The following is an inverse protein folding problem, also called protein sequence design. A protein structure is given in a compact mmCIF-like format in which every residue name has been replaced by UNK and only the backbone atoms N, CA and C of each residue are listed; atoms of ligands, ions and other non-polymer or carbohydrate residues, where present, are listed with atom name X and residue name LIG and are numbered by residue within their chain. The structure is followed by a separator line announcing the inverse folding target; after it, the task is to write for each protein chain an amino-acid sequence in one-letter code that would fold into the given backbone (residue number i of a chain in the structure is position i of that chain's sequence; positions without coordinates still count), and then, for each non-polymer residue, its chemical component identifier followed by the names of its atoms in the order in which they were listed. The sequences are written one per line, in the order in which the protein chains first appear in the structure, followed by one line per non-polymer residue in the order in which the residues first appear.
data_IF_245765257733
#
_entry.id   IF_245765257733
#
_cell.length_a   1.000
_cell.length_b   1.000
_cell.length_c   1.000
_cell.angle_alpha   90.00
_cell.angle_beta   90.00
_cell.angle_gamma   90.00
#
_symmetry.space_group_name_H-M   'P 1'
#
loop_
_entity.id
_entity.type
_entity.pdbx_description
1 polymer ?
#
# COMPACT_ATOMS: atom_id res chain seq x y z
N UNK A 1 -22.40 -12.10 -1.79
CA UNK A 1 -22.01 -10.81 -1.90
C UNK A 1 -20.49 -11.17 -2.07
N UNK A 2 -19.86 -10.76 -3.24
CA UNK A 2 -18.07 -10.81 -3.37
C UNK A 2 -17.30 -9.96 -2.77
N UNK A 3 -16.78 -10.91 -1.80
CA UNK A 3 -15.80 -10.16 -0.51
C UNK A 3 -14.72 -9.61 -1.52
N UNK A 4 -13.86 -8.42 -0.80
CA UNK A 4 -13.00 -7.26 -1.00
C UNK A 4 -11.88 -8.57 -1.11
N UNK A 5 -11.19 -8.62 -2.28
CA UNK A 5 -9.85 -9.37 -1.91
C UNK A 5 -8.38 -8.47 -2.70
N UNK A 6 -7.25 -8.62 -2.18
CA UNK A 6 -6.40 -7.84 -1.74
C UNK A 6 -5.11 -8.49 -1.98
N UNK A 7 -4.26 -8.50 -2.92
CA UNK A 7 -3.15 -9.24 -2.77
C UNK A 7 -1.88 -8.38 -3.34
N UNK A 8 -1.22 -8.72 -2.41
CA UNK A 8 0.14 -7.58 -2.56
C UNK A 8 1.03 -8.08 -3.71
N UNK A 9 1.69 -7.35 -4.56
CA UNK A 9 2.47 -7.94 -5.89
C UNK A 9 3.96 -7.48 -5.72
N UNK A 10 4.22 -6.28 -4.94
CA UNK A 10 5.33 -5.86 -4.76
C UNK A 10 5.67 -4.64 -3.80
N UNK A 11 6.54 -4.30 -2.72
CA UNK A 11 6.48 -3.10 -1.89
C UNK A 11 8.33 -3.26 -2.50
N UNK A 12 8.60 -1.73 -2.25
CA UNK A 12 9.51 -1.08 -2.76
C UNK A 12 9.95 0.27 -1.87
N UNK A 13 11.51 0.95 -2.08
CA UNK A 13 11.52 2.02 -1.48
C UNK A 13 12.13 2.28 -0.14
N UNK A 14 12.21 1.43 0.79
CA UNK A 14 12.33 1.01 2.16
C UNK A 14 13.74 1.97 2.10
N UNK A 15 14.78 2.01 1.51
CA UNK A 15 15.86 1.93 1.28
C UNK A 15 15.96 3.67 1.08
N UNK A 16 16.17 3.40 -0.12
CA UNK A 16 15.75 5.45 -0.55
C UNK A 16 14.79 5.83 0.93
N UNK A 17 13.95 5.77 0.90
CA UNK A 17 13.16 6.27 2.17
C UNK A 17 13.80 6.32 3.71
N UNK A 18 14.65 5.52 3.74
CA UNK A 18 15.37 5.49 5.26
C UNK A 18 16.89 6.25 4.82
N UNK A 19 17.45 6.26 3.60
CA UNK A 19 19.01 7.11 3.30
C UNK A 19 18.46 8.43 3.73
N UNK A 20 16.84 9.04 3.10
CA UNK A 20 16.49 10.14 3.45
C UNK A 20 16.49 10.57 4.58
N UNK A 21 16.05 10.03 5.41
CA UNK A 21 15.57 10.13 7.27
C UNK A 21 16.75 10.14 7.79
N UNK A 22 17.95 10.61 7.43
CA UNK A 22 19.10 10.44 8.23
C UNK A 22 19.79 12.20 7.59
N UNK A 23 19.77 12.63 6.09
CA UNK A 23 19.95 13.65 5.69
C UNK A 23 20.09 14.86 6.18
N UNK A 24 18.81 15.25 7.05
CA UNK A 24 18.78 17.00 7.99
C UNK A 24 19.69 16.48 8.82
N UNK A 25 20.35 15.17 9.09
CA UNK A 25 21.02 15.36 10.75
C UNK A 25 22.53 15.48 10.11
N UNK A 26 22.95 15.10 8.89
CA UNK A 26 24.29 14.88 8.52
C UNK A 26 25.20 13.88 8.79
N UNK A 27 23.93 13.01 8.81
CA UNK A 27 24.44 11.08 9.20
C UNK A 27 24.11 10.37 8.01
N UNK A 28 24.97 9.45 7.70
CA UNK A 28 24.58 8.20 6.98
C UNK A 28 22.95 7.49 7.45
N UNK A 29 22.47 6.45 6.98
CA UNK A 29 21.58 5.58 6.97
C UNK A 29 22.48 4.53 7.59
N UNK A 30 22.21 3.87 8.41
CA UNK A 30 22.76 2.46 8.98
C UNK A 30 22.03 1.21 8.63
N UNK A 31 20.78 1.69 8.01
CA UNK A 31 20.24 0.34 7.64
C UNK A 31 20.58 -0.11 5.88
N UNK A 32 20.52 -1.52 5.61
CA UNK A 32 21.15 -1.64 4.35
C UNK A 32 20.36 -2.05 3.88
N UNK A 33 19.76 -1.92 2.56
CA UNK A 33 19.26 -2.02 1.58
C UNK A 33 20.09 -3.66 1.03
N UNK A 34 19.92 -4.57 0.51
CA UNK A 34 20.77 -5.77 -0.23
C UNK A 34 20.09 -6.65 -1.07
N UNK A 35 20.25 -6.28 -2.28
CA UNK A 35 19.62 -6.91 -3.19
C UNK A 35 20.44 -8.87 -2.98
N UNK A 36 21.07 -8.98 -2.53
CA UNK A 36 22.09 -10.34 -2.81
C UNK A 36 22.11 -10.90 -1.78
N UNK A 37 22.61 -10.23 -0.24
CA UNK A 37 22.83 -11.45 0.67
C UNK A 37 22.51 -12.18 1.87
N UNK A 38 23.43 -13.45 1.92
CA UNK A 38 23.01 -14.11 2.97
C UNK A 38 23.56 -13.38 4.56
N UNK A 39 22.80 -13.33 5.15
CA UNK A 39 22.75 -12.38 6.62
C UNK A 39 23.82 -13.26 7.66
N UNK A 40 25.19 -13.04 7.57
CA UNK A 40 26.30 -13.64 8.45
C UNK A 40 25.88 -12.76 9.65
N UNK A 41 25.55 -12.99 11.00
CA UNK A 41 25.50 -12.42 12.05
C UNK A 41 25.32 -10.94 12.02
N UNK A 42 24.16 -11.25 12.54
CA UNK A 42 23.35 -9.96 12.89
C UNK A 42 23.98 -9.44 14.57
N UNK A 43 24.35 -8.51 14.78
CA UNK A 43 24.16 -7.88 16.05
C UNK A 43 22.67 -7.71 16.52
N UNK A 44 22.14 -7.51 17.49
CA UNK A 44 20.66 -7.37 18.40
C UNK A 44 20.12 -6.68 17.89
N UNK A 45 20.43 -5.51 17.61
CA UNK A 45 20.37 -3.87 16.93
C UNK A 45 19.42 -4.20 15.37
N UNK A 46 19.74 -5.09 14.74
CA UNK A 46 19.42 -5.34 13.30
C UNK A 46 18.33 -6.40 12.93
N UNK A 47 17.21 -6.23 12.01
CA UNK A 47 16.07 -6.72 12.11
C UNK A 47 16.26 -7.43 10.98
N UNK A 48 16.54 -8.26 10.06
CA UNK A 48 15.70 -8.57 8.82
C UNK A 48 14.28 -8.46 8.36
N UNK A 49 14.02 -8.10 7.21
CA UNK A 49 12.61 -7.90 7.03
C UNK A 49 12.67 -7.98 6.05
N UNK A 50 12.35 -9.45 5.46
CA UNK A 50 11.81 -9.92 4.35
C UNK A 50 10.95 -9.46 3.58
N UNK A 51 10.70 -8.74 2.76
CA UNK A 51 9.36 -8.19 2.25
C UNK A 51 8.79 -9.54 0.90
N UNK A 52 8.11 -10.72 1.62
CA UNK A 52 7.85 -11.32 0.56
C UNK A 52 6.46 -10.92 0.28
N UNK A 53 7.02 -10.54 -0.88
CA UNK A 53 5.29 -10.15 -2.33
C UNK A 53 4.77 -11.09 -2.69
N UNK A 54 3.68 -11.59 -2.27
CA UNK A 54 2.72 -12.47 -2.18
C UNK A 54 2.99 -13.44 -3.70
N UNK A 55 2.86 -13.85 -5.24
CA UNK A 55 2.78 -14.90 -5.77
C UNK A 55 4.07 -14.33 -7.06
N UNK A 56 4.35 -13.30 -6.97
CA UNK A 56 5.76 -12.74 -7.52
C UNK A 56 6.53 -11.94 -6.18
N UNK A 57 7.43 -12.95 -6.29
CA UNK A 57 8.89 -12.73 -5.14
C UNK A 57 9.33 -12.27 -5.76
N UNK A 58 9.38 -10.89 -5.58
CA UNK A 58 10.69 -10.01 -6.03
C UNK A 58 11.07 -9.03 -4.69
N UNK A 59 11.62 -10.09 -4.01
CA UNK A 59 12.19 -10.12 -1.97
C UNK A 59 13.56 -8.60 -2.10
N UNK A 60 13.03 -7.58 -1.65
CA UNK A 60 14.09 -6.99 -1.15
C UNK A 60 14.24 -7.33 0.04
N UNK A 61 15.20 -8.11 0.54
CA UNK A 61 15.51 -7.88 1.85
C UNK A 61 16.40 -6.67 2.23
N UNK A 62 15.80 -6.51 3.10
CA UNK A 62 16.36 -5.01 3.99
C UNK A 62 16.52 -5.60 5.27
N UNK A 63 17.78 -4.87 5.71
CA UNK A 63 18.41 -5.30 6.50
C UNK A 63 18.93 -3.81 7.83
N UNK A 64 17.55 -3.84 8.70
CA UNK A 64 16.99 -2.61 9.14
C UNK A 64 17.40 -2.57 10.72
N UNK A 65 18.38 -1.09 10.50
CA UNK A 65 18.84 -0.77 12.04
C UNK A 65 17.55 -0.18 12.87
N UNK A 66 17.45 -0.59 14.14
CA UNK A 66 16.45 -0.51 15.55
C UNK A 66 16.28 1.09 15.14
N UNK A 67 17.36 1.88 15.33
CA UNK A 67 17.53 3.16 15.37
C UNK A 67 16.88 4.20 14.12
N UNK A 68 17.19 3.43 12.85
CA UNK A 68 16.43 3.65 11.86
C UNK A 68 14.76 3.98 12.10
N UNK A 69 14.36 2.65 12.60
CA UNK A 69 13.09 2.27 12.77
C UNK A 69 12.18 3.31 13.58
N UNK A 70 13.34 3.24 14.98
CA UNK A 70 13.07 4.68 16.23
C UNK A 70 12.86 6.15 15.48
N UNK A 71 13.97 6.30 14.88
CA UNK A 71 13.21 7.40 14.15
C UNK A 71 12.52 7.42 12.86
N UNK A 72 12.08 7.14 12.51
CA UNK A 72 11.20 6.75 11.56
C UNK A 72 9.77 7.18 11.91
N UNK A 73 9.34 6.16 12.94
CA UNK A 73 8.28 6.34 13.66
C UNK A 73 8.28 7.57 14.65
N UNK A 74 8.93 7.63 15.50
CA UNK A 74 9.06 9.14 15.75
C UNK A 74 8.47 10.58 14.94
N UNK A 75 9.07 10.24 13.46
CA UNK A 75 9.03 11.48 12.96
C UNK A 75 7.37 11.06 12.84
N UNK A 76 7.17 10.17 12.10
CA UNK A 76 5.31 10.19 11.48
C UNK A 76 4.93 9.88 12.87
N UNK A 77 4.55 9.64 14.34
CA UNK A 77 4.08 9.96 14.81
C UNK A 77 3.46 11.95 15.42
N UNK A 78 5.10 12.54 14.93
CA UNK A 78 4.45 14.34 15.07
C UNK A 78 3.71 14.78 14.03
N UNK A 79 3.56 14.11 12.74
CA UNK A 79 2.25 14.56 11.75
C UNK A 79 3.40 14.51 10.40
N UNK A 80 2.31 14.26 9.66
CA UNK A 80 2.33 14.25 8.18
C UNK A 80 3.12 15.12 7.44
N UNK A 81 3.71 16.36 8.10
CA UNK A 81 4.95 17.06 7.49
C UNK A 81 6.74 16.73 7.86
N UNK A 82 6.28 15.80 8.91
CA UNK A 82 7.46 14.73 8.84
C UNK A 82 7.64 13.68 9.20
N UNK A 83 6.23 12.91 8.50
CA UNK A 83 6.29 11.61 7.74
C UNK A 83 6.84 11.51 6.77
N UNK A 84 7.87 12.02 5.92
CA UNK A 84 8.34 12.48 5.01
C UNK A 84 8.72 10.97 4.20
N UNK A 85 9.40 10.22 4.91
CA UNK A 85 9.60 8.82 4.66
C UNK A 85 9.10 7.87 4.33
N UNK A 86 7.66 8.11 4.71
CA UNK A 86 6.44 7.04 4.25
C UNK A 86 5.92 7.60 2.81
N UNK A 87 6.11 8.32 2.18
CA UNK A 87 6.50 8.89 0.74
C UNK A 87 7.13 8.25 -0.13
N UNK A 88 7.98 7.66 -0.09
CA UNK A 88 9.22 6.94 -0.29
C UNK A 88 8.65 5.36 -0.62
N UNK A 89 8.29 4.97 0.24
CA UNK A 89 7.78 3.76 0.21
C UNK A 89 6.40 3.06 -0.61
N UNK A 90 6.38 2.38 -1.09
CA UNK A 90 5.63 2.30 -1.97
C UNK A 90 5.20 0.52 -2.29
N UNK A 91 3.60 0.59 -2.66
CA UNK A 91 2.55 -0.40 -2.79
C UNK A 91 2.30 -0.79 -3.92
N UNK A 92 2.80 -1.59 -4.59
CA UNK A 92 1.50 -2.15 -5.45
C UNK A 92 1.12 -3.46 -5.06
N UNK A 93 0.02 -3.55 -5.44
CA UNK A 93 -1.51 -4.23 -4.85
C UNK A 93 -2.59 -4.45 -5.98
N UNK A 94 -3.21 -5.92 -6.36
CA UNK A 94 -3.96 -6.05 -7.21
C UNK A 94 -5.12 -6.38 -6.46
N UNK A 95 -6.35 -5.45 -6.87
CA UNK A 95 -7.79 -5.51 -6.01
C UNK A 95 -8.79 -5.99 -7.05
N UNK A 96 -9.17 -7.11 -6.38
CA UNK A 96 -10.52 -7.00 -6.83
C UNK A 96 -11.91 -6.72 -5.69
N UNK A 97 -12.98 -6.25 -6.20
CA UNK A 97 -13.72 -5.42 -5.69
C UNK A 97 -15.03 -5.03 -6.25
N UNK A 98 -16.20 -4.82 -5.93
CA UNK A 98 -17.34 -4.08 -6.24
C UNK A 98 -16.56 -2.40 -6.87
N UNK A 99 -17.33 -2.47 -8.24
CA UNK A 99 -17.73 -1.04 -8.64
C UNK A 99 -17.66 0.13 -7.28
N UNK A 100 -18.83 -0.21 -6.43
CA UNK A 100 -19.08 0.85 -5.60
C UNK A 100 -17.87 1.02 -4.39
N UNK A 101 -16.92 0.36 -4.27
CA UNK A 101 -15.84 0.33 -3.27
C UNK A 101 -14.75 1.11 -4.10
N UNK A 102 -14.56 0.44 -5.31
CA UNK A 102 -13.72 1.33 -6.23
C UNK A 102 -13.77 2.80 -6.33
N UNK A 103 -14.92 3.16 -6.43
CA UNK A 103 -15.47 4.54 -6.88
C UNK A 103 -14.66 5.47 -5.27
N UNK A 104 -15.12 4.37 -4.25
CA UNK A 104 -14.79 5.43 -2.89
C UNK A 104 -13.44 5.72 -2.69
N UNK A 105 -12.30 4.40 -3.10
CA UNK A 105 -11.22 4.50 -3.09
C UNK A 105 -10.56 5.41 -4.32
N UNK A 106 -11.29 5.98 -5.05
CA UNK A 106 -10.98 6.83 -6.04
C UNK A 106 -10.75 8.39 -5.48
N UNK A 107 -11.31 8.69 -4.50
CA UNK A 107 -11.01 9.66 -3.69
C UNK A 107 -10.09 9.64 -3.43
N UNK A 108 -9.28 9.27 -3.05
CA UNK A 108 -7.77 8.82 -2.14
C UNK A 108 -7.04 9.17 -3.58
N UNK A 109 -6.45 10.26 -4.19
CA UNK A 109 -5.22 10.38 -5.30
C UNK A 109 -4.21 10.94 -4.93
N UNK A 110 -3.74 11.50 -3.81
CA UNK A 110 -2.72 12.18 -3.49
C UNK A 110 -1.93 10.92 -3.09
N UNK A 111 -0.61 10.41 -3.56
CA UNK A 111 0.10 9.37 -3.23
C UNK A 111 -0.30 7.94 -3.75
N UNK A 112 -1.32 7.82 -4.51
CA UNK A 112 -1.88 6.78 -5.19
C UNK A 112 -1.85 6.85 -6.62
N UNK A 113 -2.00 5.71 -7.61
CA UNK A 113 -1.92 5.95 -9.15
C UNK A 113 -2.41 4.07 -8.59
N UNK A 114 -3.64 4.36 -10.15
CA UNK A 114 -4.53 3.62 -11.09
C UNK A 114 -3.64 2.96 -12.38
N UNK A 115 -3.15 2.00 -12.26
CA UNK A 115 -1.98 1.60 -13.10
C UNK A 115 -3.19 1.12 -14.61
N UNK A 116 -4.01 0.23 -13.81
CA UNK A 116 -4.79 -0.45 -14.95
C UNK A 116 -6.04 -1.29 -13.86
N UNK A 117 -7.32 -1.13 -14.87
CA UNK A 117 -8.11 -1.96 -14.75
C UNK A 117 -9.28 -2.60 -15.89
N UNK A 118 -9.81 -4.11 -15.05
CA UNK A 118 -10.67 -5.24 -16.19
C UNK A 118 -11.50 -3.51 -16.54
N UNK A 119 -11.99 -3.94 -17.80
CA UNK A 119 -12.81 -3.21 -18.76
C UNK A 119 -13.89 -4.07 -19.11
N UNK A 120 -14.97 -3.34 -18.68
CA UNK A 120 -16.60 -4.26 -19.05
C UNK A 120 -17.07 -3.62 -20.62
N UNK A 121 -15.97 -2.96 -21.27
CA UNK A 121 -16.12 -2.99 -22.55
C UNK A 121 -15.47 -4.40 -22.86
N UNK A 122 -14.89 -5.01 -22.35
CA UNK A 122 -14.05 -6.61 -23.24
C UNK A 122 -14.78 -7.65 -22.71
N UNK A 123 -15.56 -7.15 -21.63
CA UNK A 123 -16.71 -8.30 -20.82
C UNK A 123 -17.67 -8.22 -20.90
N UNK A 124 -19.02 -7.60 -20.12
CA UNK A 124 -20.07 -7.74 -19.82
C UNK A 124 -20.80 -6.91 -21.20
N UNK A 125 -19.76 -5.90 -21.76
CA UNK A 125 -20.44 -5.33 -22.87
C UNK A 125 -19.81 -5.81 -23.98
N UNK A 126 -19.03 -6.91 -24.34
CA UNK A 126 -18.04 -7.17 -25.65
C UNK A 126 -19.44 -6.95 -26.62
N UNK A 127 -19.04 -6.44 -27.75
CA UNK A 127 -19.27 -6.64 -29.26
C UNK A 127 -20.12 -5.37 -28.92
N UNK A 128 -20.93 -4.85 -28.24
CA UNK A 128 -22.03 -3.97 -28.49
C UNK A 128 -21.47 -2.69 -28.93
N UNK A 129 -22.08 -1.36 -29.60
CA UNK A 129 -21.60 -0.09 -29.66
C UNK A 129 -22.69 0.78 -29.78
N UNK A 130 -22.37 2.06 -29.50
CA UNK A 130 -23.27 3.21 -30.46
C UNK A 130 -24.02 3.46 -28.63
N UNK A 131 -25.50 3.17 -29.03
CA UNK A 131 -26.15 3.60 -28.18
C UNK A 131 -26.81 1.74 -27.40
N UNK A 132 -26.81 1.01 -27.90
CA UNK A 132 -27.00 -0.27 -27.32
C UNK A 132 -25.71 -0.38 -25.74
N UNK A 133 -24.20 -0.11 -26.13
CA UNK A 133 -23.53 -0.15 -25.07
C UNK A 133 -23.20 1.34 -24.36
N UNK A 134 -24.56 2.07 -24.56
CA UNK A 134 -24.44 3.60 -23.25
C UNK A 134 -25.47 2.86 -22.58
N UNK A 135 -26.88 2.27 -23.16
CA UNK A 135 -27.81 1.67 -22.17
C UNK A 135 -27.07 0.15 -20.64
N UNK A 136 -26.34 -0.50 -21.85
CA UNK A 136 -25.80 -1.64 -21.05
C UNK A 136 -25.00 -1.13 -20.05
N UNK A 137 -24.39 -0.59 -20.26
CA UNK A 137 -23.61 0.66 -19.24
C UNK A 137 -23.85 1.03 -18.23
N UNK A 138 -25.19 1.88 -18.75
CA UNK A 138 -25.97 2.76 -17.67
C UNK A 138 -26.77 1.73 -16.36
N UNK A 139 -27.09 0.20 -17.37
CA UNK A 139 -27.42 -0.27 -16.20
C UNK A 139 -27.14 -1.17 -15.29
N UNK A 140 -25.20 -1.43 -15.44
CA UNK A 140 -24.36 -2.27 -14.47
C UNK A 140 -24.70 -1.81 -13.06
N UNK A 141 -24.76 -2.78 -12.87
CA UNK A 141 -24.59 -2.84 -11.33
C UNK A 141 -23.84 -2.42 -10.39
N UNK A 142 -23.88 -1.36 -9.49
CA UNK A 142 -22.66 -0.83 -8.38
C UNK A 142 -21.70 -2.00 -7.87
N UNK A 143 -22.94 -3.66 -7.74
CA UNK A 143 -22.36 -4.73 -7.37
C UNK A 143 -20.79 -5.37 -8.35
N UNK A 144 -20.82 -4.80 -9.66
CA UNK A 144 -20.32 -5.42 -10.78
C UNK A 144 -19.14 -5.33 -9.99
N UNK A 145 -18.31 -6.64 -10.37
CA UNK A 145 -16.81 -7.05 -10.37
C UNK A 145 -15.70 -6.23 -10.84
N UNK A 146 -14.69 -5.48 -10.41
CA UNK A 146 -13.82 -5.07 -11.01
C UNK A 146 -12.71 -5.30 -9.93
N UNK A 147 -11.28 -5.76 -11.24
CA UNK A 147 -10.14 -5.91 -10.76
C UNK A 147 -9.02 -5.17 -11.47
N UNK A 148 -8.20 -4.26 -10.37
CA UNK A 148 -7.68 -3.26 -11.15
C UNK A 148 -6.19 -3.59 -10.05
N UNK A 149 -4.81 -3.15 -10.79
CA UNK A 149 -3.52 -2.71 -9.81
C UNK A 149 -3.41 -1.14 -9.56
N UNK A 150 -3.53 -0.88 -8.42
CA UNK A 150 -2.98 0.24 -7.46
C UNK A 150 -1.87 0.27 -6.78
N UNK A 151 -1.35 1.51 -7.23
CA UNK A 151 0.23 1.47 -6.14
C UNK A 151 -0.22 2.63 -5.09
N UNK A 152 0.45 2.30 -3.94
CA UNK A 152 0.50 3.55 -3.03
C UNK A 152 1.50 3.74 -2.08
N UNK A 153 1.58 5.14 -2.00
CA UNK A 153 2.58 5.05 -0.44
C UNK A 153 2.36 4.93 0.54
N UNK A 154 3.02 4.23 1.37
CA UNK A 154 2.78 4.17 3.42
C UNK A 154 2.04 5.35 3.26
N UNK A 155 2.43 6.88 3.56
CA UNK A 155 2.09 8.09 3.57
C UNK A 155 0.07 7.79 3.30
N UNK A 156 -0.09 7.26 2.38
CA UNK A 156 -1.68 7.25 1.56
C UNK A 156 -2.24 6.51 2.61
N UNK A 157 -1.69 5.03 2.44
CA UNK A 157 -2.36 4.02 3.50
C UNK A 157 -2.38 4.68 4.94
N UNK A 158 -1.57 5.17 5.65
CA UNK A 158 -1.95 5.74 6.85
C UNK A 158 -3.27 6.56 6.92
N UNK A 159 -3.38 7.47 5.85
CA UNK A 159 -4.44 8.83 5.98
C UNK A 159 -5.49 7.63 5.67
N UNK A 160 -5.51 6.99 4.40
CA UNK A 160 -6.87 5.40 4.67
C UNK A 160 -7.49 5.18 5.73
N UNK A 161 -6.37 4.57 6.19
CA UNK A 161 -6.68 3.72 7.54
C UNK A 161 -7.05 4.97 8.66
N UNK A 162 -6.76 6.22 8.98
CA UNK A 162 -7.02 6.81 9.63
C UNK A 162 -8.77 7.38 9.58
N UNK A 163 -8.64 7.47 8.37
CA UNK A 163 -10.29 7.81 7.89
C UNK A 163 -11.35 7.13 7.87
N UNK A 164 -10.75 5.66 7.78
CA UNK A 164 -11.87 4.86 7.35
C UNK A 164 -11.78 3.63 8.37
N UNK A 165 -11.19 3.67 9.54
CA UNK A 165 -11.72 3.40 10.92
C UNK A 165 -13.11 3.28 11.41
N UNK A 166 -13.66 2.65 11.30
CA UNK A 166 -15.14 2.77 11.69
C UNK A 166 -15.65 2.70 10.51
N UNK A 167 -15.78 2.82 9.30
CA UNK A 167 -16.50 2.71 8.21
C UNK A 167 -17.42 2.04 8.11
N UNK A 168 -18.67 2.58 7.84
CA UNK A 168 -19.92 1.53 7.97
C UNK A 168 -19.90 0.33 6.88
N UNK A 169 -19.00 0.25 5.82
CA UNK A 169 -18.69 -0.86 4.61
C UNK A 169 -18.09 -1.69 4.87
N UNK A 170 -18.25 -3.42 5.54
CA UNK A 170 -17.31 -4.01 5.59
C UNK A 170 -15.81 -4.16 4.75
N UNK A 171 -15.84 -3.98 3.71
CA UNK A 171 -14.82 -3.94 2.67
C UNK A 171 -13.64 -3.37 3.20
N UNK A 172 -13.85 -1.74 3.58
CA UNK A 172 -12.90 -0.83 4.41
C UNK A 172 -11.58 -1.64 5.82
N UNK A 173 -12.86 -2.57 6.60
CA UNK A 173 -12.33 -3.38 7.16
C UNK A 173 -11.22 -4.15 6.91
N UNK A 174 -11.90 -4.83 5.76
CA UNK A 174 -10.76 -6.31 4.99
C UNK A 174 -9.42 -5.06 4.56
N UNK A 175 -9.88 -4.17 3.70
CA UNK A 175 -8.59 -3.12 3.07
C UNK A 175 -7.63 -2.94 4.23
N UNK A 176 -8.27 -2.14 5.73
CA UNK A 176 -7.24 -2.24 6.69
C UNK A 176 -6.50 -3.46 7.83
N UNK A 177 -7.40 -4.44 7.60
CA UNK A 177 -6.92 -5.79 7.58
C UNK A 177 -5.34 -6.14 6.89
N UNK A 178 -5.92 -5.91 5.86
CA UNK A 178 -4.77 -6.19 4.55
C UNK A 178 -3.48 -5.11 5.06
N UNK A 179 -3.75 -3.55 5.09
CA UNK A 179 -2.69 -2.88 5.39
C UNK A 179 -1.83 -3.56 6.68
N UNK A 180 -2.74 -4.15 7.82
CA UNK A 180 -2.09 -4.59 8.97
C UNK A 180 -0.92 -5.53 8.80
N UNK A 181 -0.94 -6.32 7.29
CA UNK A 181 -0.09 -7.30 6.67
C UNK A 181 0.99 -7.17 6.52
N UNK A 182 1.30 -5.57 5.90
CA UNK A 182 2.52 -4.95 5.31
C UNK A 182 3.96 -4.71 6.17
N UNK A 183 4.60 -5.27 5.84
CA UNK A 183 6.38 -4.58 6.45
C UNK A 183 5.78 -3.63 7.35
N UNK A 184 6.43 -3.78 8.73
CA UNK A 184 6.74 -2.55 9.60
C UNK A 184 5.19 -1.88 9.58
N UNK A 185 4.36 -2.44 9.62
CA UNK A 185 2.78 -1.52 9.14
C UNK A 185 2.36 -0.80 10.83
N UNK A 186 2.59 -1.68 11.73
CA UNK A 186 2.84 -0.97 13.42
C UNK A 186 3.22 0.07 13.54
N UNK A 187 5.04 0.07 13.15
CA UNK A 187 6.10 1.16 13.39
C UNK A 187 5.73 2.11 12.35
N UNK A 188 5.09 2.17 10.84
CA UNK A 188 4.77 3.24 10.20
C UNK A 188 3.38 3.95 9.65
N UNK A 189 2.58 2.92 9.49
CA UNK A 189 1.11 2.93 9.57
C UNK A 189 0.23 3.37 10.53
N UNK A 190 0.22 2.42 11.46
CA UNK A 190 -0.69 2.37 12.94
C UNK A 190 -0.25 2.87 13.87
N UNK A 191 1.39 3.26 14.38
CA UNK A 191 2.27 3.95 15.00
C UNK A 191 1.47 5.44 15.54
N UNK A 192 0.89 5.73 16.98
CA UNK A 192 0.54 7.12 17.02
C UNK A 192 -1.08 6.98 16.64
N UNK A 193 -1.67 5.68 16.26
CA UNK A 193 -3.31 5.96 16.53
C UNK A 193 -3.94 5.38 17.18
N UNK A 194 -4.96 6.41 17.93
CA UNK A 194 -5.89 5.51 18.97
C UNK A 194 -6.63 4.31 18.63
N UNK A 195 -6.55 3.33 19.29
CA UNK A 195 -7.40 2.65 18.85
C UNK A 195 -8.78 2.62 18.69
#
# INVERSE_FOLDING_TARGET
MRTLKIGTIEIAGFGGALHALRLPFGKEVRSITNLSFKIEACDDLVRPIAIDGGEYNYGQNIILDIRDLQLASTLVKRGDEHAKVLRGIMVWAKIDCPIYFARELETYRCGRERLSCTSTMHQECKGMSGKELQMAKGRLPMGTPCTFVDVFSYQTLRRIVHQRKGHRLPEWRQFIGWVKTLPLADDLIFCGMEE
#
